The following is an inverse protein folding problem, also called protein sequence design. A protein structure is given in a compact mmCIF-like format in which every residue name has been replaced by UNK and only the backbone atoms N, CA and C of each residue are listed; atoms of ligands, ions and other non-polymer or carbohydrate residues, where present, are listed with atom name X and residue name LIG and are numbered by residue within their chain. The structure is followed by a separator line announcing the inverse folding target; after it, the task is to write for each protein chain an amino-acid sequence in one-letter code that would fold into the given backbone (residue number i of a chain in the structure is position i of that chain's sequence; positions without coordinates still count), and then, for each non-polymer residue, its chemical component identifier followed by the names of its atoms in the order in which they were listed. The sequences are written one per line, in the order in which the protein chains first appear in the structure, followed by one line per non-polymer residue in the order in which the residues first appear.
data_IF_113177885176
#
_entry.id   IF_113177885176
#
_cell.length_a   1.000
_cell.length_b   1.000
_cell.length_c   1.000
_cell.angle_alpha   90.00
_cell.angle_beta   90.00
_cell.angle_gamma   90.00
#
_symmetry.space_group_name_H-M   'P 1'
#
loop_
_entity.id
_entity.type
_entity.pdbx_description
1 polymer ?
#
# COMPACT_ATOMS: atom_id res chain seq x y z
N UNK A 1 -0.99 -11.69 16.61
CA UNK A 1 -1.68 -10.73 15.94
C UNK A 1 -2.16 -11.90 14.95
N UNK A 2 -3.79 -11.88 14.61
CA UNK A 2 -4.11 -12.56 13.38
C UNK A 2 -4.68 -11.42 12.27
N UNK A 3 -5.09 -12.12 11.10
CA UNK A 3 -5.25 -11.31 10.37
C UNK A 3 -6.88 -11.88 9.76
N UNK A 4 -7.79 -10.76 9.34
CA UNK A 4 -9.50 -11.28 8.99
C UNK A 4 -9.71 -10.76 7.57
N UNK A 5 -10.51 -11.01 6.98
CA UNK A 5 -10.81 -10.76 5.63
C UNK A 5 -12.44 -9.25 6.02
N UNK A 6 -11.59 -8.37 5.08
CA UNK A 6 -12.98 -7.63 5.16
C UNK A 6 -14.31 -7.98 5.26
N UNK A 7 -14.49 -8.89 4.52
CA UNK A 7 -15.50 -9.65 3.98
C UNK A 7 -15.85 -10.75 5.05
N UNK A 8 -14.95 -11.16 5.68
CA UNK A 8 -15.39 -11.98 6.60
C UNK A 8 -15.87 -13.53 6.57
N UNK A 9 -15.61 -13.88 4.97
CA UNK A 9 -15.50 -15.26 4.77
C UNK A 9 -14.69 -16.37 4.73
N UNK A 10 -13.43 -16.09 5.28
CA UNK A 10 -12.29 -16.80 5.73
C UNK A 10 -11.93 -16.88 6.61
N UNK A 11 -11.03 -17.95 7.29
CA UNK A 11 -10.38 -18.32 8.66
C UNK A 11 -9.53 -17.15 8.72
N UNK A 12 -9.25 -16.23 9.96
CA UNK A 12 -8.40 -15.51 10.23
C UNK A 12 -6.74 -16.41 10.25
N UNK A 13 -5.75 -15.63 9.76
CA UNK A 13 -4.67 -16.06 9.32
C UNK A 13 -3.46 -15.34 10.21
N UNK A 14 -1.87 -15.86 10.16
CA UNK A 14 -1.24 -14.84 10.51
C UNK A 14 -0.70 -14.23 9.89
N UNK A 15 0.99 -12.81 10.08
CA UNK A 15 0.93 -11.91 9.07
C UNK A 15 1.31 -12.51 7.95
N UNK A 16 2.64 -13.52 8.42
CA UNK A 16 3.40 -13.75 7.26
C UNK A 16 2.16 -14.44 6.03
N UNK A 17 1.14 -15.47 6.49
CA UNK A 17 0.43 -15.89 5.74
C UNK A 17 -0.61 -15.02 5.03
N UNK A 18 -0.78 -13.87 5.62
CA UNK A 18 -1.65 -12.21 4.97
C UNK A 18 -1.03 -11.71 4.13
N UNK A 19 0.69 -11.91 4.49
CA UNK A 19 1.71 -11.46 3.14
C UNK A 19 1.64 -11.65 1.64
N UNK A 20 1.95 -13.19 1.95
CA UNK A 20 2.43 -14.07 1.17
C UNK A 20 1.13 -14.41 0.38
N UNK A 21 -0.38 -14.39 0.88
CA UNK A 21 -1.50 -14.43 0.03
C UNK A 21 -1.90 -13.33 -0.72
N UNK A 22 -1.42 -12.07 0.34
CA UNK A 22 -1.72 -10.71 -0.68
C UNK A 22 -3.53 -10.45 -0.82
N UNK A 23 -3.93 -11.02 -0.88
CA UNK A 23 -5.70 -10.92 -1.02
C UNK A 23 -6.56 -12.35 -0.23
N UNK A 24 -7.35 -12.35 0.35
CA UNK A 24 -8.20 -13.02 1.08
C UNK A 24 -8.92 -13.91 0.10
N UNK A 25 -9.38 -15.21 0.24
CA UNK A 25 -9.74 -16.36 -0.90
C UNK A 25 -11.24 -15.86 -0.90
N UNK A 26 -11.97 -14.67 -0.34
CA UNK A 26 -13.40 -14.26 -0.49
C UNK A 26 -13.37 -12.92 -1.02
N UNK A 27 -12.11 -12.67 -1.82
CA UNK A 27 -12.01 -11.37 -2.33
C UNK A 27 -11.94 -9.91 -1.31
N UNK A 28 -11.90 -10.03 -0.27
CA UNK A 28 -11.63 -9.22 0.55
C UNK A 28 -10.30 -9.22 1.10
N UNK A 29 -9.92 -8.32 1.76
CA UNK A 29 -8.61 -7.39 2.00
C UNK A 29 -8.25 -7.83 3.33
N UNK A 30 -7.09 -8.65 3.83
CA UNK A 30 -6.54 -8.79 4.92
C UNK A 30 -6.52 -7.27 6.10
N UNK A 31 -7.15 -7.51 7.13
CA UNK A 31 -6.85 -6.43 8.59
C UNK A 31 -6.36 -6.94 9.78
N UNK A 32 -5.68 -6.38 10.72
CA UNK A 32 -5.65 -6.87 11.71
C UNK A 32 -6.70 -6.94 12.69
N UNK A 33 -6.65 -8.21 13.52
CA UNK A 33 -7.72 -8.61 14.18
C UNK A 33 -8.40 -7.78 15.64
N UNK A 34 -7.08 -7.05 15.67
CA UNK A 34 -6.94 -6.20 16.99
C UNK A 34 -6.51 -4.61 17.07
N UNK A 35 -6.74 -3.49 17.35
CA UNK A 35 -5.92 -2.48 17.64
C UNK A 35 -4.80 -2.68 17.79
N UNK A 36 -4.00 -1.95 17.38
CA UNK A 36 -2.47 -1.65 17.77
C UNK A 36 -2.53 -0.16 18.37
N UNK A 37 -1.51 -0.07 19.37
CA UNK A 37 -1.45 1.51 20.04
C UNK A 37 -0.28 1.74 20.55
N UNK A 38 0.34 2.54 20.38
CA UNK A 38 1.50 3.45 20.96
C UNK A 38 1.41 4.62 21.70
N UNK A 39 1.67 4.63 23.20
CA UNK A 39 1.16 5.48 24.13
C UNK A 39 2.15 7.13 23.43
N UNK A 40 1.87 8.25 24.31
CA UNK A 40 2.27 9.07 23.82
C UNK A 40 4.00 8.97 24.93
N UNK A 41 4.13 8.54 25.67
CA UNK A 41 5.41 7.90 26.32
C UNK A 41 6.08 7.29 25.59
N UNK A 42 5.79 6.61 25.02
CA UNK A 42 6.17 5.16 23.88
C UNK A 42 6.60 6.51 22.77
N UNK A 43 5.75 6.97 22.28
CA UNK A 43 6.31 7.66 20.79
C UNK A 43 7.35 8.59 21.26
N UNK A 44 7.45 9.45 22.48
CA UNK A 44 8.92 10.23 22.61
C UNK A 44 9.51 9.55 22.89
N UNK A 45 9.62 8.20 23.39
CA UNK A 45 11.08 7.16 23.87
C UNK A 45 11.37 6.71 22.43
N UNK A 46 10.35 6.89 21.40
CA UNK A 46 11.13 7.27 19.78
C UNK A 46 11.38 7.73 18.84
N UNK A 47 11.23 9.24 19.60
CA UNK A 47 11.93 10.48 19.11
C UNK A 47 13.39 10.28 18.49
N UNK A 48 13.63 10.88 17.29
CA UNK A 48 15.24 10.68 17.22
C UNK A 48 15.93 9.19 16.93
N UNK A 49 15.06 8.47 16.87
CA UNK A 49 15.71 6.99 16.31
C UNK A 49 15.47 7.41 14.71
N UNK A 50 16.68 5.95 14.13
CA UNK A 50 16.91 6.49 12.90
C UNK A 50 15.51 5.64 12.03
N UNK A 51 15.64 6.10 10.88
CA UNK A 51 14.22 5.31 10.49
C UNK A 51 14.15 4.21 10.46
N UNK A 52 15.40 3.34 10.20
CA UNK A 52 15.34 1.83 9.88
C UNK A 52 15.00 1.38 11.44
N UNK A 53 15.20 1.88 12.67
CA UNK A 53 14.91 1.41 13.86
C UNK A 53 13.84 1.44 14.44
N UNK A 54 13.15 2.90 13.63
CA UNK A 54 11.85 3.35 14.07
C UNK A 54 11.39 2.23 13.11
N UNK A 55 11.45 1.81 12.12
CA UNK A 55 10.47 1.01 11.19
C UNK A 55 10.54 -0.14 11.96
N UNK A 56 11.37 -0.90 12.45
CA UNK A 56 11.06 -1.99 12.81
C UNK A 56 10.30 -2.12 13.89
N UNK A 57 10.52 -1.18 14.61
CA UNK A 57 10.23 -1.20 15.74
C UNK A 57 8.35 -0.76 15.59
N UNK A 58 7.77 -0.57 14.51
CA UNK A 58 6.57 -0.15 14.50
C UNK A 58 5.79 -1.20 14.14
N UNK A 59 6.85 -1.82 12.23
CA UNK A 59 6.57 -2.80 11.96
C UNK A 59 6.81 -4.47 13.07
N UNK A 60 7.03 -4.48 13.96
CA UNK A 60 7.04 -5.47 15.36
C UNK A 60 5.73 -5.93 15.58
N UNK A 61 5.16 -4.48 15.94
CA UNK A 61 3.59 -4.88 16.42
C UNK A 61 2.58 -5.71 15.88
N UNK A 62 2.97 -5.03 14.21
CA UNK A 62 2.01 -5.21 13.22
C UNK A 62 2.53 -7.27 12.72
N UNK A 63 3.54 -7.63 12.73
CA UNK A 63 3.93 -8.84 12.15
C UNK A 63 4.58 -10.07 13.41
N UNK A 64 3.77 -9.61 14.57
CA UNK A 64 3.87 -10.70 15.68
C UNK A 64 4.47 -12.02 15.20
N UNK A 65 4.46 -12.65 14.21
CA UNK A 65 4.94 -14.49 13.77
C UNK A 65 6.79 -13.93 12.78
N UNK A 66 6.72 -12.64 12.92
CA UNK A 66 8.54 -12.61 12.88
C UNK A 66 9.04 -12.31 13.74
N UNK A 67 10.56 -12.49 13.97
CA UNK A 67 11.12 -12.04 14.63
C UNK A 67 11.79 -11.18 14.22
N UNK A 68 12.75 -10.50 15.23
CA UNK A 68 13.21 -9.02 16.06
C UNK A 68 14.17 -8.97 14.55
N UNK A 69 15.11 -9.93 13.91
CA UNK A 69 15.83 -10.32 13.14
C UNK A 69 15.20 -10.38 11.61
N UNK A 70 14.37 -11.02 11.36
CA UNK A 70 13.62 -11.43 10.32
C UNK A 70 13.60 -9.59 10.00
N UNK A 71 12.63 -8.81 10.50
CA UNK A 71 12.22 -7.53 10.33
C UNK A 71 13.22 -6.72 10.27
N UNK A 72 14.46 -6.57 10.86
CA UNK A 72 15.39 -5.95 10.76
C UNK A 72 15.77 -6.08 9.64
N UNK A 73 16.17 -7.49 8.97
CA UNK A 73 16.80 -7.38 7.78
C UNK A 73 16.15 -6.99 6.56
N UNK A 74 14.47 -7.17 7.15
CA UNK A 74 14.04 -6.72 5.82
C UNK A 74 14.24 -5.38 5.43
N UNK A 75 14.03 -4.50 6.40
CA UNK A 75 14.02 -3.09 6.78
C UNK A 75 15.89 -2.90 6.30
N UNK A 76 16.86 -3.22 6.56
CA UNK A 76 18.58 -3.12 6.05
C UNK A 76 18.29 -2.96 5.59
N UNK A 77 18.08 -4.17 4.28
CA UNK A 77 18.20 -4.23 2.77
C UNK A 77 16.83 -3.74 1.71
N UNK A 78 15.94 -2.88 2.44
CA UNK A 78 14.79 -1.84 2.22
C UNK A 78 15.63 -0.25 1.95
N UNK A 79 15.88 -0.01 2.92
CA UNK A 79 16.08 1.40 3.71
C UNK A 79 17.63 1.78 4.02
N UNK A 80 18.46 2.02 2.89
CA UNK A 80 19.59 1.75 3.03
C UNK A 80 20.13 3.16 2.33
N UNK A 81 21.26 3.91 2.58
CA UNK A 81 21.87 4.71 0.99
C UNK A 81 22.27 4.37 -0.08
N UNK A 82 22.34 3.31 -0.38
CA UNK A 82 22.01 2.53 -1.93
C UNK A 82 21.10 2.55 -2.44
N UNK A 83 19.71 2.90 -1.97
CA UNK A 83 18.87 2.47 -2.71
C UNK A 83 17.72 3.76 -2.34
N UNK A 84 18.64 4.71 -1.01
CA UNK A 84 17.37 6.02 -0.84
C UNK A 84 18.66 7.38 -1.31
N UNK A 85 18.75 8.26 -1.73
CA UNK A 85 19.44 9.37 -1.90
C UNK A 85 19.78 10.49 -0.56
N UNK A 86 18.83 9.88 0.54
CA UNK A 86 18.78 10.72 1.81
C UNK A 86 19.18 10.00 2.78
N UNK A 87 19.83 10.18 3.99
CA UNK A 87 20.18 9.59 5.02
C UNK A 87 18.86 9.51 6.25
N UNK A 88 17.53 10.31 5.95
CA UNK A 88 16.89 10.46 6.69
C UNK A 88 15.37 9.49 5.74
N UNK A 89 16.06 8.73 4.62
CA UNK A 89 15.10 8.56 3.95
C UNK A 89 13.86 9.20 4.04
N UNK A 90 12.86 9.58 4.81
CA UNK A 90 11.33 10.50 4.39
C UNK A 90 11.98 11.53 5.56
N UNK A 91 13.01 12.73 4.59
CA UNK A 91 12.86 13.85 5.21
C UNK A 91 11.54 14.72 4.80
N UNK A 92 11.35 15.97 6.37
CA UNK A 92 10.03 17.02 6.27
C UNK A 92 10.32 18.02 6.24
N UNK A 93 10.37 18.76 4.75
CA UNK A 93 10.71 19.91 4.64
C UNK A 93 9.84 21.30 4.92
N UNK A 94 10.24 22.19 5.23
CA UNK A 94 9.61 23.50 5.78
C UNK A 94 9.21 24.24 4.84
N UNK A 95 7.57 24.59 4.59
CA UNK A 95 7.72 25.91 3.31
C UNK A 95 7.52 27.01 4.21
N UNK A 96 6.53 26.47 4.67
CA UNK A 96 5.92 28.42 5.92
C UNK A 96 5.34 27.72 6.72
N UNK A 97 5.03 28.75 7.66
CA UNK A 97 4.66 29.02 9.19
C UNK A 97 3.32 27.56 9.39
N UNK A 98 3.70 25.96 9.66
CA UNK A 98 2.82 24.86 9.93
C UNK A 98 2.42 24.32 8.68
N UNK A 99 2.76 24.97 7.38
CA UNK A 99 3.09 23.70 6.31
C UNK A 99 4.31 23.66 6.04
N UNK A 100 4.49 21.87 5.97
CA UNK A 100 5.41 21.15 5.37
C UNK A 100 4.92 20.08 4.63
N UNK A 101 6.44 19.77 3.66
CA UNK A 101 6.24 19.01 2.42
C UNK A 101 7.05 17.33 3.40
N UNK A 102 6.46 16.32 3.33
CA UNK A 102 6.88 15.02 3.74
C UNK A 102 7.53 14.38 1.94
N UNK A 103 9.01 14.62 2.23
CA UNK A 103 9.33 14.06 0.78
C UNK A 103 8.95 12.64 0.32
N UNK A 104 8.65 12.13 -0.44
CA UNK A 104 8.70 10.41 -0.65
C UNK A 104 8.88 9.86 -1.28
N UNK A 105 10.14 10.99 -2.77
CA UNK A 105 10.11 10.70 -3.91
C UNK A 105 12.01 10.68 -3.84
N UNK A 106 12.77 9.87 -2.17
CA UNK A 106 14.10 9.68 -2.22
C UNK A 106 14.77 8.43 -2.54
N UNK A 107 13.87 7.37 -2.83
CA UNK A 107 14.12 5.83 -3.33
C UNK A 107 14.03 6.30 -4.80
N UNK A 108 14.41 4.84 -4.96
CA UNK A 108 14.97 4.72 -6.33
C UNK A 108 14.61 4.65 -7.43
N UNK A 109 12.87 5.11 -7.71
CA UNK A 109 12.15 5.48 -8.86
C UNK A 109 11.89 6.97 -8.56
N UNK A 110 11.97 7.72 -7.66
CA UNK A 110 11.36 8.68 -7.25
C UNK A 110 10.12 9.01 -6.96
N UNK A 111 9.79 8.17 -6.44
CA UNK A 111 8.14 8.12 -6.20
C UNK A 111 7.57 6.73 -4.72
N UNK A 112 6.78 7.78 -4.01
CA UNK A 112 6.29 6.88 -2.30
C UNK A 112 6.17 5.68 -2.42
N UNK A 113 6.22 5.06 -3.83
CA UNK A 113 6.57 3.67 -3.86
C UNK A 113 6.95 2.76 -3.52
N UNK A 114 8.20 3.41 -3.62
CA UNK A 114 9.31 2.78 -2.81
C UNK A 114 9.49 2.72 -1.55
N UNK A 115 8.77 3.33 -0.83
CA UNK A 115 8.63 2.92 0.87
C UNK A 115 8.22 1.40 0.94
N UNK A 116 7.20 1.05 0.27
CA UNK A 116 6.04 -0.06 0.20
C UNK A 116 7.35 -1.17 -0.94
N UNK A 117 7.41 -1.02 -2.00
CA UNK A 117 7.93 -1.99 -2.65
C UNK A 117 9.31 -2.20 -3.01
N UNK A 118 10.03 -1.43 -1.68
CA UNK A 118 11.84 -1.91 -1.59
C UNK A 118 11.44 -3.15 -0.14
N UNK A 119 10.88 -3.01 1.08
CA UNK A 119 10.35 -3.88 1.48
C UNK A 119 9.73 -4.82 1.10
N UNK A 120 8.72 -4.80 0.29
CA UNK A 120 7.75 -5.95 0.40
C UNK A 120 8.50 -7.69 -0.34
N UNK A 121 9.03 -7.28 -1.06
CA UNK A 121 10.21 -8.58 -1.60
C UNK A 121 10.72 -9.46 -0.72
N UNK A 122 11.38 -8.89 0.21
CA UNK A 122 11.90 -9.09 1.54
C UNK A 122 10.91 -10.00 2.56
N UNK A 123 9.75 -9.31 2.86
CA UNK A 123 8.95 -9.85 3.50
C UNK A 123 8.24 -10.59 2.65
N UNK A 124 8.21 -11.00 2.04
CA UNK A 124 6.87 -11.67 0.88
C UNK A 124 8.10 -12.95 1.13
N UNK A 125 9.57 -13.22 0.91
CA UNK A 125 10.60 -13.98 1.18
C UNK A 125 10.25 -14.51 2.22
N UNK A 126 10.47 -13.63 3.14
CA UNK A 126 10.85 -14.00 4.32
C UNK A 126 9.57 -15.22 4.78
N UNK A 127 7.99 -14.69 4.58
CA UNK A 127 6.87 -15.17 4.97
C UNK A 127 6.78 -16.03 4.03
N UNK A 128 7.17 -16.59 2.98
CA UNK A 128 7.01 -17.90 2.29
C UNK A 128 7.74 -18.99 3.17
N UNK A 129 9.31 -18.85 3.40
CA UNK A 129 10.04 -19.47 4.07
C UNK A 129 9.68 -20.31 5.73
N UNK A 130 8.78 -18.64 6.67
CA UNK A 130 8.56 -18.96 7.46
C UNK A 130 7.15 -20.03 7.72
N UNK A 131 6.60 -19.91 6.27
CA UNK A 131 5.23 -20.61 5.83
C UNK A 131 5.92 -21.81 5.69
N UNK A 132 6.73 -22.55 5.77
CA UNK A 132 7.59 -23.99 5.07
C UNK A 132 7.37 -24.13 3.68
N UNK A 133 7.10 -22.80 3.07
CA UNK A 133 7.03 -22.80 1.56
C UNK A 133 8.73 -22.96 1.09
N UNK A 134 8.42 -23.57 -0.28
CA UNK A 134 10.43 -23.46 -0.47
C UNK A 134 9.99 -22.91 -2.75
N UNK A 135 8.83 -23.07 -2.58
CA UNK A 135 8.78 -22.24 -3.83
C UNK A 135 9.21 -21.07 -3.96
N UNK A 136 9.64 -20.25 -5.46
CA UNK A 136 10.40 -19.09 -5.76
C UNK A 136 8.85 -18.21 -5.98
N UNK A 137 8.63 -16.76 -5.81
CA UNK A 137 7.37 -16.42 -5.91
C UNK A 137 7.59 -15.53 -7.22
N UNK A 138 6.57 -15.75 -8.12
CA UNK A 138 6.39 -15.02 -9.62
C UNK A 138 5.75 -14.09 -9.66
N UNK A 139 5.91 -12.79 -9.25
CA UNK A 139 5.33 -11.83 -9.10
C UNK A 139 5.01 -11.60 -10.73
N UNK A 140 3.42 -11.25 -10.46
CA UNK A 140 2.70 -10.43 -12.34
C UNK A 140 2.36 -9.12 -11.63
N UNK A 141 2.65 -8.02 -12.44
CA UNK A 141 1.98 -6.47 -12.48
C UNK A 141 2.09 -6.39 -13.94
N UNK A 142 0.72 -5.94 -13.78
CA UNK A 142 0.23 -5.02 -14.74
C UNK A 142 0.30 -3.55 -14.54
N UNK A 143 0.96 -2.52 -15.53
CA UNK A 143 1.18 -1.24 -14.97
C UNK A 143 1.24 -0.19 -16.52
N UNK A 144 0.71 1.06 -15.92
CA UNK A 144 0.49 1.89 -16.85
C UNK A 144 1.75 2.68 -16.60
N UNK A 145 2.40 2.33 -15.91
CA UNK A 145 3.85 3.66 -15.75
C UNK A 145 4.77 3.32 -14.51
N UNK A 146 4.65 4.12 -13.32
CA UNK A 146 5.72 3.84 -11.95
C UNK A 146 5.72 2.83 -11.75
N UNK A 147 4.18 2.25 -11.25
CA UNK A 147 4.18 0.91 -10.49
C UNK A 147 4.81 -0.20 -10.91
N UNK A 148 4.69 -0.36 -12.08
CA UNK A 148 5.82 -1.00 -12.55
C UNK A 148 7.58 -1.16 -12.44
N UNK A 149 8.00 0.15 -12.66
CA UNK A 149 9.26 0.17 -12.35
C UNK A 149 9.77 0.37 -11.28
N UNK A 150 8.84 1.07 -10.42
CA UNK A 150 9.11 1.03 -8.59
C UNK A 150 9.19 -0.64 -8.26
N UNK A 151 8.28 -1.74 -8.84
CA UNK A 151 8.79 -3.43 -8.59
C UNK A 151 9.21 -3.84 -8.77
N UNK A 152 9.66 -3.50 -10.26
CA UNK A 152 11.01 -4.25 -10.80
C UNK A 152 12.28 -3.43 -9.94
N UNK A 153 12.37 -2.46 -9.74
CA UNK A 153 13.47 -2.38 -8.78
C UNK A 153 13.66 -2.63 -7.54
N UNK A 154 12.41 -2.90 -6.77
CA UNK A 154 11.95 -3.83 -5.31
C UNK A 154 12.39 -5.07 -5.27
N UNK A 155 11.95 -5.79 -6.37
CA UNK A 155 11.99 -7.08 -6.66
C UNK A 155 13.63 -7.26 -7.38
N UNK A 156 14.40 -6.63 -7.78
CA UNK A 156 15.55 -6.80 -8.59
C UNK A 156 16.80 -7.70 -7.69
N UNK A 157 17.27 -8.93 -8.06
CA UNK A 157 17.48 -9.78 -7.60
C UNK A 157 17.71 -10.22 -5.93
N UNK A 158 16.15 -10.10 -5.77
CA UNK A 158 16.11 -10.27 -4.78
C UNK A 158 15.61 -12.50 -4.47
N UNK A 159 16.97 -13.05 -4.04
CA UNK A 159 16.70 -14.57 -3.72
C UNK A 159 15.32 -15.15 -3.48
N UNK A 160 14.89 -15.91 -4.16
CA UNK A 160 13.59 -16.75 -4.01
C UNK A 160 12.39 -16.20 -4.76
N UNK A 161 12.79 -14.66 -5.13
CA UNK A 161 11.29 -13.89 -5.87
C UNK A 161 12.15 -13.63 -7.56
N UNK A 162 10.65 -13.32 -8.69
CA UNK A 162 10.92 -13.61 -9.57
C UNK A 162 10.23 -11.78 -9.74
N UNK A 163 10.06 -11.30 -10.92
CA UNK A 163 9.16 -10.14 -11.60
C UNK A 163 9.12 -10.23 -12.64
N UNK A 164 7.51 -10.32 -13.68
CA UNK A 164 7.29 -10.21 -14.96
C UNK A 164 6.10 -8.89 -14.50
N UNK A 165 6.35 -7.83 -15.53
CA UNK A 165 6.20 -6.44 -15.41
C UNK A 165 5.35 -6.45 -16.88
N UNK A 166 3.93 -6.71 -17.28
CA UNK A 166 2.99 -6.44 -18.17
C UNK A 166 2.97 -5.01 -18.43
N UNK A 167 3.28 -4.38 -19.44
CA UNK A 167 2.50 -3.05 -20.17
C UNK A 167 1.94 -3.09 -21.48
N UNK A 168 1.13 -1.85 -21.42
CA UNK A 168 0.52 -1.97 -23.13
C UNK A 168 1.80 -0.57 -23.66
N UNK A 169 1.53 -1.47 -25.16
CA UNK A 169 2.86 -1.63 -26.15
C UNK A 169 2.88 -0.05 -26.24
N UNK A 170 1.62 0.56 -26.10
CA UNK A 170 1.18 1.89 -26.62
C UNK A 170 0.83 2.66 -25.59
N UNK A 171 0.75 3.99 -24.94
CA UNK A 171 -0.11 4.60 -23.95
C UNK A 171 0.90 4.72 -23.00
N UNK A 172 2.08 3.99 -22.36
CA UNK A 172 3.06 4.86 -21.00
C UNK A 172 3.98 5.85 -21.93
N UNK A 173 4.58 6.45 -21.07
CA UNK A 173 5.26 7.42 -21.56
C UNK A 173 6.82 7.39 -21.95
N UNK A 174 7.63 7.57 -22.82
CA UNK A 174 8.74 6.98 -23.18
C UNK A 174 9.58 6.94 -22.26
N UNK A 175 9.60 7.83 -21.40
CA UNK A 175 11.00 7.59 -19.99
C UNK A 175 10.35 6.63 -19.08
N UNK A 176 9.10 6.33 -19.06
CA UNK A 176 8.75 5.09 -18.36
C UNK A 176 9.36 4.19 -19.13
N UNK A 177 8.51 3.82 -20.28
CA UNK A 177 8.97 2.82 -21.14
C UNK A 177 10.19 2.68 -21.13
N UNK A 178 11.42 3.36 -21.06
CA UNK A 178 12.92 2.87 -21.52
C UNK A 178 13.34 2.55 -19.72
N UNK A 179 12.77 3.15 -19.40
CA UNK A 179 12.99 2.61 -17.72
C UNK A 179 13.04 1.25 -17.14
N UNK A 180 11.50 0.58 -17.71
CA UNK A 180 11.09 -0.14 -17.80
C UNK A 180 12.31 -1.46 -18.72
N UNK A 181 12.03 -1.67 -19.82
CA UNK A 181 13.12 -1.77 -21.18
C UNK A 181 14.20 -2.20 -20.68
N UNK A 182 14.80 -1.28 -20.15
CA UNK A 182 16.50 -0.88 -19.32
C UNK A 182 16.47 -1.32 -18.25
N UNK A 183 15.48 -2.22 -17.54
CA UNK A 183 15.62 -2.95 -16.22
C UNK A 183 17.02 -3.94 -16.34
N UNK A 184 17.81 -3.73 -15.09
CA UNK A 184 18.63 -4.72 -14.66
C UNK A 184 18.19 -5.63 -14.12
N UNK A 185 18.57 -6.86 -13.64
CA UNK A 185 18.56 -7.89 -12.62
C UNK A 185 17.95 -9.32 -13.60
N UNK A 186 18.45 -9.89 -13.16
CA UNK A 186 18.40 -11.45 -13.64
C UNK A 186 17.45 -12.44 -13.54
N UNK A 187 16.70 -11.68 -12.36
CA UNK A 187 14.91 -12.02 -12.55
C UNK A 187 14.17 -11.24 -12.89
N UNK A 188 14.25 -10.02 -13.42
CA UNK A 188 13.42 -9.23 -13.80
C UNK A 188 12.77 -9.77 -15.12
N UNK A 189 11.86 -9.59 -15.81
CA UNK A 189 11.27 -10.00 -17.05
C UNK A 189 10.13 -8.52 -16.86
N UNK A 190 10.15 -7.94 -18.24
CA UNK A 190 9.31 -7.13 -18.77
C UNK A 190 8.41 -7.52 -20.08
N UNK A 191 7.05 -7.61 -20.15
CA UNK A 191 6.71 -7.95 -21.66
C UNK A 191 5.73 -6.92 -22.32
N UNK A 192 5.88 -6.26 -23.09
CA UNK A 192 4.51 -5.16 -23.95
C UNK A 192 3.83 -6.06 -24.30
N UNK A 193 2.61 -5.63 -23.94
CA UNK A 193 1.10 -6.26 -24.16
C UNK A 193 0.85 -5.40 -25.64
N UNK A 194 0.39 -6.08 -26.77
CA UNK A 194 -0.44 -5.31 -27.69
C UNK A 194 -2.01 -5.23 -27.82
N UNK A 195 -2.13 -3.77 -26.88
CA UNK A 195 -3.08 -3.93 -26.25
C UNK A 195 -3.22 -2.43 -25.15
N UNK A 196 -4.26 -1.92 -25.02
CA UNK A 196 -3.94 -1.00 -23.81
C UNK A 196 -4.05 -1.81 -22.36
N UNK A 197 -4.32 -1.00 -21.09
CA UNK A 197 -3.84 -1.45 -19.70
C UNK A 197 -4.86 -2.23 -19.31
N UNK A 198 -5.68 -1.89 -19.67
CA UNK A 198 -7.23 -2.96 -19.10
C UNK A 198 -7.03 -3.98 -19.47
N UNK A 199 -6.72 -4.28 -20.55
CA UNK A 199 -6.50 -5.53 -21.10
C UNK A 199 -4.95 -6.24 -20.77
N UNK A 200 -4.01 -5.59 -20.16
CA UNK A 200 -2.68 -5.96 -19.82
C UNK A 200 -3.32 -6.75 -18.21
N UNK A 201 -4.16 -5.46 -17.67
CA UNK A 201 -4.14 -5.81 -16.57
C UNK A 201 -5.42 -7.03 -16.50
N UNK A 202 -6.04 -7.29 -17.25
CA UNK A 202 -7.55 -8.54 -17.94
C UNK A 202 -6.42 -9.63 -17.86
N UNK A 203 -5.70 -9.85 -18.65
CA UNK A 203 -4.27 -10.97 -18.50
C UNK A 203 -4.21 -11.42 -17.91
N UNK A 204 -3.37 -10.58 -17.02
CA UNK A 204 -2.88 -10.70 -15.75
C UNK A 204 -3.83 -11.65 -14.24
N UNK A 205 -5.33 -10.94 -14.26
CA UNK A 205 -6.05 -11.83 -13.72
C UNK A 205 -6.89 -12.84 -14.46
N UNK A 206 -6.54 -13.17 -15.43
CA UNK A 206 -6.65 -14.08 -16.39
C UNK A 206 -5.96 -15.61 -15.92
N UNK A 207 -4.28 -15.41 -15.59
CA UNK A 207 -3.63 -15.79 -15.11
C UNK A 207 -3.07 -16.15 -13.73
N UNK A 208 -4.35 -15.33 -12.83
CA UNK A 208 -4.53 -15.73 -11.59
C UNK A 208 -5.35 -16.80 -11.78
N UNK A 209 -6.80 -16.53 -12.45
CA UNK A 209 -7.71 -17.32 -12.44
C UNK A 209 -8.05 -18.98 -13.04
N UNK A 210 -6.67 -18.90 -13.61
CA UNK A 210 -6.54 -20.07 -14.47
C UNK A 210 -5.91 -21.15 -13.20
N UNK A 211 -6.50 -22.41 -12.90
CA UNK A 211 -6.27 -23.44 -12.21
C UNK A 211 -5.19 -24.43 -12.02
N UNK A 212 -5.50 -24.50 -13.54
CA UNK A 212 -4.34 -25.61 -14.19
C UNK A 212 -2.99 -25.46 -14.58
N UNK A 213 -3.01 -23.90 -15.12
CA UNK A 213 -1.81 -23.34 -14.62
C UNK A 213 -1.27 -22.91 -13.60
N UNK A 214 -1.86 -22.42 -12.63
CA UNK A 214 -1.21 -22.40 -11.54
C UNK A 214 -0.78 -23.59 -10.84
N UNK A 215 -1.19 -25.00 -11.28
CA UNK A 215 -1.01 -26.33 -10.58
C UNK A 215 0.29 -26.42 -11.62
N UNK A 216 0.25 -26.18 -12.59
CA UNK A 216 1.66 -26.65 -13.54
C UNK A 216 2.90 -25.38 -12.37
N UNK A 217 2.78 -24.20 -12.40
CA UNK A 217 3.60 -23.34 -12.06
C UNK A 217 4.13 -23.91 -10.75
N UNK A 218 2.99 -24.62 -9.92
CA UNK A 218 3.64 -25.16 -8.59
C UNK A 218 4.30 -26.44 -8.60
N UNK A 219 4.28 -27.06 -9.97
CA UNK A 219 4.88 -28.35 -9.87
C UNK A 219 6.23 -28.11 -10.57
N UNK A 220 6.50 -26.78 -11.43
CA UNK A 220 7.65 -26.26 -11.61
C UNK A 220 8.26 -25.75 -10.38
N UNK A 221 7.80 -25.36 -9.11
CA UNK A 221 8.77 -25.08 -8.19
C UNK A 221 8.52 -23.25 -7.64
N UNK A 222 7.25 -23.09 -8.61
CA UNK A 222 7.07 -21.23 -8.40
C UNK A 222 5.59 -21.20 -8.21
N UNK A 223 5.56 -19.95 -7.52
CA UNK A 223 4.08 -19.57 -7.49
C UNK A 223 3.86 -18.27 -7.56
N UNK A 224 2.66 -17.99 -8.16
CA UNK A 224 2.03 -16.72 -8.62
C UNK A 224 1.36 -15.67 -7.48
N UNK A 225 2.32 -14.66 -7.74
CA UNK A 225 1.55 -13.50 -6.93
C UNK A 225 1.37 -12.60 -7.20
N UNK A 226 0.82 -11.26 -6.71
CA UNK A 226 0.62 -9.96 -6.98
C UNK A 226 1.21 -8.59 -5.89
N UNK A 227 2.53 -7.75 -6.48
CA UNK A 227 2.67 -6.62 -5.87
C UNK A 227 1.78 -5.49 -5.87
N UNK A 228 0.67 -6.13 -6.06
CA UNK A 228 -0.94 -4.82 -5.68
C UNK A 228 -0.86 -4.56 -4.49
N UNK A 229 -1.51 -3.14 -4.64
CA UNK A 229 -1.63 -1.79 -3.50
C UNK A 229 -2.38 -2.75 -2.51
N UNK A 230 -3.79 -3.54 -2.87
CA UNK A 230 -3.43 -4.12 -1.28
C UNK A 230 -3.02 -5.45 -0.49
N UNK A 231 -1.98 -5.91 -0.67
CA UNK A 231 -1.13 -6.48 0.22
C UNK A 231 -0.74 -5.65 1.24
N UNK A 232 -1.30 -6.28 2.77
CA UNK A 232 -0.34 -5.78 3.78
C UNK A 232 0.58 -5.16 4.02
N UNK A 233 1.33 -5.68 3.36
CA UNK A 233 3.23 -6.10 3.48
C UNK A 233 3.60 -4.64 2.30
N UNK A 234 2.57 -4.07 1.75
CA UNK A 234 2.52 -2.62 1.40
C UNK A 234 2.23 -1.50 2.19
N UNK A 235 1.02 -1.69 2.61
CA UNK A 235 0.21 -0.70 3.53
C UNK A 235 1.27 -0.49 4.84
N UNK A 236 1.75 -1.20 5.71
CA UNK A 236 2.17 -1.59 6.63
C UNK A 236 3.45 -0.73 6.29
N UNK A 237 4.04 -0.73 5.90
CA UNK A 237 5.41 0.34 6.13
C UNK A 237 5.22 1.76 5.89
N UNK A 238 4.10 1.89 4.89
CA UNK A 238 3.65 3.38 4.69
C UNK A 238 3.34 4.20 6.08
N UNK A 239 2.55 3.21 6.94
CA UNK A 239 2.43 3.81 8.37
C UNK A 239 3.75 4.40 9.13
N UNK A 240 5.01 3.98 8.73
CA UNK A 240 5.81 4.38 9.63
C UNK A 240 6.43 6.25 8.80
N UNK A 241 6.26 6.76 8.18
CA UNK A 241 6.41 7.51 7.81
C UNK A 241 5.69 9.26 8.51
N UNK A 242 4.38 8.17 8.26
CA UNK A 242 3.05 9.69 9.20
C UNK A 242 3.89 9.58 10.85
N UNK A 243 4.25 8.37 11.27
CA UNK A 243 4.87 9.00 12.88
C UNK A 243 6.11 9.65 12.30
N UNK A 244 7.20 8.81 11.83
CA UNK A 244 8.44 9.75 11.66
C UNK A 244 8.22 10.79 11.40
N UNK A 245 7.47 11.39 10.63
CA UNK A 245 7.23 12.79 9.85
C UNK A 245 6.91 13.85 11.34
N UNK A 246 5.73 13.32 12.21
CA UNK A 246 5.49 13.55 13.29
C UNK A 246 6.66 13.88 14.40
N UNK A 247 7.27 12.83 14.84
CA UNK A 247 8.38 12.97 15.60
C UNK A 247 9.33 13.68 15.40
N UNK A 248 9.69 13.77 14.30
CA UNK A 248 10.70 14.76 13.61
C UNK A 248 10.53 16.41 13.93
N UNK A 249 9.06 16.75 13.91
CA UNK A 249 8.88 17.96 14.11
C UNK A 249 8.67 18.20 15.50
N UNK A 250 8.69 17.36 16.13
CA UNK A 250 8.86 17.29 17.85
C UNK A 250 9.71 17.22 18.20
N UNK A 251 10.97 16.53 17.56
CA UNK A 251 12.07 16.50 17.73
C UNK A 251 12.78 18.25 17.35
N UNK A 252 12.20 18.75 16.75
CA UNK A 252 12.63 20.23 16.20
C UNK A 252 12.24 21.11 16.67
N UNK A 253 11.57 20.72 17.82
CA UNK A 253 10.28 22.26 18.69
C UNK A 253 9.35 22.34 18.01
N UNK A 254 9.00 22.08 16.38
CA UNK A 254 7.68 22.71 15.69
C UNK A 254 6.57 22.21 15.97
N UNK A 255 6.21 21.63 16.66
CA UNK A 255 4.87 21.02 17.95
C UNK A 255 4.75 20.90 18.94
N UNK A 256 4.47 21.14 20.18
CA UNK A 256 4.35 20.48 21.22
C UNK A 256 4.01 19.17 21.36
N UNK A 257 4.10 18.63 22.30
CA UNK A 257 3.80 17.15 22.75
C UNK A 257 2.06 16.75 22.34
N UNK A 258 1.57 16.29 21.95
CA UNK A 258 -0.02 15.63 22.48
C UNK A 258 -0.46 17.44 21.46
N UNK A 259 0.25 17.91 20.82
CA UNK A 259 -0.64 18.54 19.49
C UNK A 259 -0.64 17.59 18.27
N UNK A 260 -2.27 17.98 17.72
CA UNK A 260 -2.72 16.96 17.01
C UNK A 260 -2.05 18.02 15.35
N UNK A 261 -1.82 17.42 13.92
CA UNK A 261 -2.03 17.98 13.36
C UNK A 261 -2.61 17.23 11.97
N UNK A 262 -2.75 17.40 11.07
CA UNK A 262 -3.75 17.66 9.63
C UNK A 262 -2.59 16.78 8.57
N UNK A 263 -2.88 16.01 7.62
CA UNK A 263 -2.61 14.93 6.88
C UNK A 263 -3.28 15.67 6.00
N UNK A 264 -2.59 16.26 4.49
CA UNK A 264 -3.49 15.87 3.08
C UNK A 264 -2.31 15.01 2.36
N UNK A 265 -2.93 14.67 1.66
CA UNK A 265 -2.95 13.16 1.14
C UNK A 265 -3.45 13.35 -0.47
N UNK A 266 -2.35 13.24 -1.19
CA UNK A 266 -2.81 13.66 -2.85
C UNK A 266 -3.24 11.83 -3.07
N UNK A 267 -4.27 11.23 -3.48
CA UNK A 267 -4.83 9.90 -3.43
C UNK A 267 -5.43 9.02 -4.23
N UNK A 268 -5.42 7.94 -4.84
CA UNK A 268 -5.82 7.02 -5.69
C UNK A 268 -6.16 6.14 -4.99
N UNK A 269 -5.86 4.96 -5.01
CA UNK A 269 -6.37 3.67 -4.06
C UNK A 269 -6.30 3.46 -3.31
N UNK A 270 -6.04 4.90 -2.31
CA UNK A 270 -5.98 4.95 -0.66
C UNK A 270 -5.35 4.33 -0.08
N UNK A 271 -4.31 3.51 -0.07
CA UNK A 271 -3.65 3.16 0.50
C UNK A 271 -2.71 3.76 1.62
N UNK A 272 -2.39 5.23 0.58
CA UNK A 272 -1.32 5.95 1.18
C UNK A 272 -2.02 6.78 2.79
N UNK A 273 -3.12 6.95 2.26
CA UNK A 273 -4.04 7.54 3.35
C UNK A 273 -4.68 6.96 4.34
N UNK A 274 -5.03 6.17 3.97
CA UNK A 274 -5.53 4.61 5.15
C UNK A 274 -4.17 4.01 6.04
N UNK A 275 -2.95 4.46 5.56
CA UNK A 275 -1.88 4.51 6.61
C UNK A 275 -1.40 5.33 7.45
N UNK A 276 -2.12 6.48 7.02
CA UNK A 276 -2.48 8.22 8.02
C UNK A 276 -3.52 7.70 9.21
N UNK A 277 -4.72 6.61 8.35
CA UNK A 277 -5.82 6.33 9.38
C UNK A 277 -5.15 5.33 10.30
N UNK A 278 -4.40 4.51 10.16
CA UNK A 278 -3.89 3.14 10.61
C UNK A 278 -2.68 3.74 11.53
N UNK A 279 -2.13 5.32 11.87
CA UNK A 279 -1.33 6.00 12.55
C UNK A 279 -2.18 6.90 13.38
N UNK A 280 -3.41 7.42 13.04
CA UNK A 280 -3.94 7.92 13.71
C UNK A 280 -4.54 7.11 14.49
N UNK A 281 -5.12 5.88 14.68
CA UNK A 281 -5.75 4.65 15.30
C UNK A 281 -4.86 3.92 16.04
N UNK A 282 -3.04 4.13 15.71
CA UNK A 282 -2.71 3.60 16.56
C UNK A 282 -2.00 4.56 17.76
N UNK A 283 -2.91 5.97 18.15
CA UNK A 283 -2.48 6.51 18.92
C UNK A 283 -1.52 8.21 18.53
N UNK A 284 -1.49 8.08 17.24
CA UNK A 284 -0.73 9.59 16.65
C UNK A 284 -1.62 10.42 16.47
N UNK A 285 -1.35 11.71 17.22
CA UNK A 285 -2.18 12.99 17.43
C UNK A 285 -2.44 13.64 16.26
N UNK A 286 -3.17 13.13 15.46
CA UNK A 286 -3.76 13.30 14.15
C UNK A 286 -5.40 14.29 14.10
N UNK A 287 -5.50 15.20 14.12
CA UNK A 287 -6.72 16.10 14.43
C UNK A 287 -7.68 15.47 13.21
N UNK A 288 -7.06 15.96 11.52
CA UNK A 288 -7.88 15.62 10.58
C UNK A 288 -7.04 15.18 9.31
N UNK A 289 -7.77 14.16 8.68
CA UNK A 289 -7.30 13.65 7.59
C UNK A 289 -7.65 14.16 6.01
N UNK A 290 -6.52 14.69 5.18
CA UNK A 290 -7.54 15.35 3.95
C UNK A 290 -6.92 14.83 2.89
N UNK A 291 -7.92 14.29 2.22
CA UNK A 291 -8.17 13.42 0.97
C UNK A 291 -8.11 14.44 -0.02
N UNK A 292 -6.90 14.51 -1.17
CA UNK A 292 -6.73 15.63 -2.13
C UNK A 292 -6.85 14.63 -3.60
N UNK A 293 -7.93 14.87 -3.95
CA UNK A 293 -8.30 14.39 -5.67
C UNK A 293 -7.76 15.49 -6.73
N UNK A 294 -7.53 14.49 -7.65
CA UNK A 294 -7.82 15.03 -9.37
C UNK A 294 -9.00 15.49 -9.57
N UNK A 295 -8.99 15.64 -10.98
CA UNK A 295 -10.59 16.01 -12.28
C UNK A 295 -10.89 14.40 -11.63
N UNK A 296 -10.54 13.23 -11.27
CA UNK A 296 -11.32 12.17 -11.45
C UNK A 296 -11.33 11.85 -9.37
N UNK A 297 -12.85 12.73 -9.35
CA UNK A 297 -13.15 12.95 -7.73
C UNK A 297 -14.23 11.97 -7.15
N UNK A 298 -14.01 10.38 -7.71
CA UNK A 298 -14.86 9.34 -7.34
C UNK A 298 -15.03 9.20 -5.79
N UNK A 299 -13.77 9.62 -4.62
CA UNK A 299 -13.25 9.70 -3.25
C UNK A 299 -14.01 11.17 -2.98
N UNK A 300 -13.82 12.29 -3.40
CA UNK A 300 -14.05 13.27 -2.75
C UNK A 300 -15.32 13.75 -2.74
N UNK A 301 -16.39 13.27 -3.75
CA UNK A 301 -17.30 12.79 -3.70
C UNK A 301 -18.35 12.13 -3.06
N UNK A 302 -17.52 10.67 -2.83
CA UNK A 302 -17.44 9.74 -1.95
C UNK A 302 -17.86 10.09 -0.27
N UNK A 303 -16.49 10.90 0.10
CA UNK A 303 -16.68 11.50 1.30
C UNK A 303 -17.44 12.48 1.41
N UNK A 304 -17.95 13.05 0.60
CA UNK A 304 -18.90 14.40 0.85
C UNK A 304 -20.23 13.92 0.67
N UNK A 305 -20.81 12.97 -0.16
CA UNK A 305 -21.52 12.28 0.15
C UNK A 305 -22.00 11.16 0.59
N UNK A 306 -21.84 10.05 1.18
CA UNK A 306 -21.58 8.86 1.41
C UNK A 306 -22.18 7.96 0.04
N UNK A 307 -21.91 8.19 -1.31
CA UNK A 307 -22.05 7.76 -2.26
C UNK A 307 -21.06 7.17 -2.86
N UNK A 308 -20.79 5.93 -3.09
CA UNK A 308 -19.41 5.99 -4.14
C UNK A 308 -20.10 5.34 -5.47
N UNK A 309 -20.02 6.27 -6.51
CA UNK A 309 -20.38 5.65 -8.01
C UNK A 309 -18.97 5.79 -8.60
N UNK A 310 -19.19 4.52 -9.52
CA UNK A 310 -18.28 4.62 -10.57
C UNK A 310 -18.52 4.81 -11.81
N UNK A 311 -19.82 5.06 -12.19
CA UNK A 311 -20.81 5.20 -13.54
C UNK A 311 -20.04 7.07 -13.46
N UNK A 312 -18.66 7.27 -14.26
CA UNK A 312 -18.10 8.23 -14.55
C UNK A 312 -17.36 8.55 -15.33
N UNK A 313 -17.27 9.79 -16.16
CA UNK A 313 -15.95 9.59 -17.39
C UNK A 313 -14.75 9.74 -16.65
N UNK A 314 -13.66 8.99 -17.02
CA UNK A 314 -12.54 9.10 -16.97
C UNK A 314 -11.68 9.99 -17.90
N UNK A 315 -11.34 10.86 -16.55
CA UNK A 315 -10.46 12.10 -17.46
C UNK A 315 -8.81 11.63 -16.99
N UNK A 316 -8.41 11.47 -18.44
CA UNK A 316 -6.67 11.98 -17.79
C UNK A 316 -6.11 13.12 -17.43
N UNK A 317 -5.07 13.62 -16.62
CA UNK A 317 -4.56 14.36 -16.06
C UNK A 317 -3.22 14.67 -16.31
N UNK A 318 -3.17 15.71 -15.32
CA UNK A 318 -1.38 16.00 -15.06
C UNK A 318 -0.87 14.89 -14.19
N UNK A 319 -1.72 14.24 -13.28
CA UNK A 319 -0.90 13.50 -11.70
C UNK A 319 -2.04 11.93 -12.27
N UNK A 320 -1.61 11.31 -13.04
CA UNK A 320 -1.42 10.05 -13.46
C UNK A 320 -1.76 9.12 -12.92
N UNK A 321 -0.60 9.22 -11.54
CA UNK A 321 -0.83 8.01 -10.71
C UNK A 321 -2.22 8.00 -9.60
N UNK A 322 -3.05 9.47 -10.49
CA UNK A 322 -4.15 9.73 -9.50
C UNK A 322 -5.36 9.28 -10.13
N UNK A 323 -5.41 8.94 -11.16
CA UNK A 323 -6.16 8.72 -12.14
C UNK A 323 -6.85 7.48 -12.17
N UNK A 324 -7.93 7.20 -11.28
CA UNK A 324 -9.15 6.41 -10.84
C UNK A 324 -10.26 6.45 -10.87
N UNK A 325 -11.25 5.20 -10.78
CA UNK A 325 -12.54 5.10 -10.65
C UNK A 325 -12.95 4.34 -9.53
N UNK A 326 -11.56 3.32 -9.38
CA UNK A 326 -12.19 2.52 -8.12
C UNK A 326 -10.77 3.03 -7.48
N UNK A 327 -11.03 3.04 -5.92
CA UNK A 327 -10.04 2.94 -4.94
C UNK A 327 -9.97 1.66 -3.97
N UNK A 328 -9.04 0.66 -4.44
CA UNK A 328 -8.46 -0.23 -4.20
C UNK A 328 -8.56 -0.25 -2.16
N UNK A 329 -8.01 0.55 -1.67
CA UNK A 329 -7.66 0.20 -0.23
C UNK A 329 -8.98 0.53 0.79
N UNK A 330 -10.45 1.10 -0.29
CA UNK A 330 -11.52 1.73 0.59
C UNK A 330 -11.78 1.08 1.64
N UNK A 331 -11.81 -0.33 1.11
CA UNK A 331 -12.64 -1.53 1.60
C UNK A 331 -12.04 -1.72 2.99
N UNK A 332 -10.90 -1.49 3.36
CA UNK A 332 -10.49 -1.45 4.98
C UNK A 332 -11.02 -0.06 5.58
N UNK A 333 -11.32 0.64 5.27
CA UNK A 333 -11.66 1.74 5.95
C UNK A 333 -13.16 1.56 6.56
N UNK A 334 -13.90 1.54 5.28
CA UNK A 334 -15.56 0.89 5.07
C UNK A 334 -15.32 -0.72 6.53
N UNK A 335 -14.75 -1.66 6.10
CA UNK A 335 -14.39 -2.28 7.27
C UNK A 335 -14.54 -2.10 8.41
N UNK A 336 -13.19 -1.05 8.78
CA UNK A 336 -13.26 -0.62 10.34
C UNK A 336 -14.12 0.32 10.88
N UNK A 337 -14.86 0.78 9.76
CA UNK A 337 -16.40 2.03 10.22
C UNK A 337 -17.53 1.13 10.58
N UNK A 338 -17.70 0.23 9.85
CA UNK A 338 -19.07 -1.05 9.71
C UNK A 338 -19.20 -2.46 9.81
N UNK A 339 -17.79 -2.66 9.70
CA UNK A 339 -17.90 -4.14 10.02
C UNK A 339 -17.93 -4.84 8.44
N UNK A 340 -17.83 -6.05 8.91
CA UNK A 340 -17.82 -7.09 7.41
C UNK A 340 -18.95 -7.44 6.48
N UNK A 341 -20.14 -7.46 7.33
CA UNK A 341 -21.29 -7.56 7.08
C UNK A 341 -21.70 -6.72 5.97
N UNK A 342 -21.78 -5.18 6.17
CA UNK A 342 -21.95 -4.22 5.39
C UNK A 342 -21.21 -3.92 3.98
N UNK A 343 -19.73 -4.27 4.60
CA UNK A 343 -18.39 -4.56 3.38
C UNK A 343 -18.96 -5.15 2.26
N UNK A 344 -19.85 -6.63 2.84
CA UNK A 344 -20.24 -7.74 1.96
C UNK A 344 -21.30 -7.18 0.92
N UNK A 345 -22.42 -6.41 1.58
CA UNK A 345 -23.60 -5.31 0.68
C UNK A 345 -23.28 -4.59 0.06
N UNK A 346 -22.46 -3.73 0.21
CA UNK A 346 -21.73 -2.42 -0.52
C UNK A 346 -20.41 -3.50 -2.17
N UNK A 347 -19.96 -4.24 -1.18
CA UNK A 347 -19.43 -5.01 -2.32
C UNK A 347 -19.79 -5.51 -3.90
N UNK A 348 -21.25 -6.63 -2.97
CA UNK A 348 -22.33 -6.72 -3.84
C UNK A 348 -22.73 -5.22 -4.79
N UNK A 349 -23.63 -4.48 -4.18
CA UNK A 349 -24.04 -3.45 -4.80
C UNK A 349 -22.81 -3.19 -5.87
N UNK A 350 -21.59 -2.36 -5.47
CA UNK A 350 -20.80 -2.72 -6.35
C UNK A 350 -19.99 -3.31 -7.45
N UNK A 351 -20.45 -4.68 -7.35
CA UNK A 351 -20.16 -5.37 -8.75
C UNK A 351 -21.62 -5.30 -9.31
N UNK A 352 -22.79 -5.11 -9.13
CA UNK A 352 -24.04 -5.46 -9.84
C UNK A 352 -24.13 -3.97 -10.22
N UNK A 353 -24.22 -2.80 -9.82
CA UNK A 353 -24.63 -1.61 -10.14
C UNK A 353 -23.21 -0.28 -10.43
N UNK A 354 -22.31 -0.98 -10.17
CA UNK A 354 -21.19 0.25 -9.94
C UNK A 354 -20.84 1.16 -8.81
N UNK A 355 -22.04 1.29 -8.05
CA UNK A 355 -22.51 2.52 -7.30
C UNK A 355 -22.70 1.48 -5.57
N UNK A 356 -22.51 2.01 -4.76
CA UNK A 356 -23.31 2.12 -3.33
C UNK A 356 -23.37 2.99 -2.74
N UNK A 357 -24.15 2.96 -1.28
CA UNK A 357 -24.11 4.07 -0.11
C UNK A 357 -24.17 4.03 1.05
N UNK A 358 -23.18 4.45 1.98
CA UNK A 358 -23.22 3.86 3.02
C UNK A 358 -24.10 4.14 4.33
N UNK A 359 -24.29 3.55 4.88
CA UNK A 359 -25.53 4.13 5.81
C UNK A 359 -25.39 5.33 7.27
N UNK A 360 -26.00 6.24 7.54
CA UNK A 360 -26.20 7.31 8.31
C UNK A 360 -24.80 7.77 9.33
N UNK A 361 -24.48 6.17 10.15
CA UNK A 361 -23.64 6.60 10.81
C UNK A 361 -22.29 6.15 10.72
N UNK A 362 -21.85 5.14 9.35
CA UNK A 362 -20.46 5.46 9.06
C UNK A 362 -20.06 6.66 7.85
N UNK A 363 -21.31 6.98 7.59
CA UNK A 363 -21.05 8.07 6.51
C UNK A 363 -20.55 9.34 7.63
N UNK A 364 -21.33 9.30 9.01
CA UNK A 364 -20.89 10.52 9.63
C UNK A 364 -19.64 10.14 10.72
N UNK A 365 -19.01 8.82 10.71
CA UNK A 365 -17.92 8.57 11.24
C UNK A 365 -17.22 9.03 10.12
N UNK A 366 -16.91 8.93 9.19
CA UNK A 366 -16.31 8.93 7.96
C UNK A 366 -15.80 10.75 7.94
N UNK A 367 -17.12 11.48 7.73
CA UNK A 367 -16.77 12.98 8.23
C UNK A 367 -16.39 13.61 8.92
N UNK A 368 -16.14 12.69 10.56
CA UNK A 368 -15.12 13.50 10.84
C UNK A 368 -13.64 12.50 11.39
N UNK A 369 -13.62 11.81 10.78
CA UNK A 369 -12.44 11.20 10.35
C UNK A 369 -11.53 12.25 9.05
N UNK A 370 -12.21 12.21 8.02
CA UNK A 370 -11.48 13.14 6.70
C UNK A 370 -12.51 13.65 6.08
N UNK A 371 -11.60 14.57 4.96
CA UNK A 371 -12.50 15.35 4.09
C UNK A 371 -12.06 15.05 2.66
N UNK A 372 -12.84 15.62 1.64
CA UNK A 372 -11.93 15.59 0.56
C UNK A 372 -12.13 16.76 -0.15
N UNK A 373 -11.56 17.33 -0.54
CA UNK A 373 -10.45 18.20 -1.51
C UNK A 373 -10.58 17.65 -2.80
#
# INVERSE_FOLDING_TARGET
MLYESTRGKTRPVRSAEAIKMGIAPDGGLFVPDRPVRITGEQLVEMAGMPYHHFARAVLELFLTDFSVEEIMSCVMRAYNHDKFDVPSIAPLKKLDHGLYILELWHGPTCAFKDFALQILPHLLTSAVAKTGGREEIAILVATSGDTGKAALEGFKDVPGARIIVFYPAEGVSEIQKLQMITQEGGNTHVVAVQGNFDQAQGGVKEIFGDEDLNEEIRRCGYRFSSANSINWGRLLPQIVYYFFAYLDLLTRGELASGEEINFVVPTGNFGNILAAFYARRMGLPVQHLILAANQNSVLTDFIQTGVYDRNRTFYKTISPSMDILISSNLERLLFHLAGADAVREWMVSLAAESRFRVDRDTFAAMRDLMSGD
#
